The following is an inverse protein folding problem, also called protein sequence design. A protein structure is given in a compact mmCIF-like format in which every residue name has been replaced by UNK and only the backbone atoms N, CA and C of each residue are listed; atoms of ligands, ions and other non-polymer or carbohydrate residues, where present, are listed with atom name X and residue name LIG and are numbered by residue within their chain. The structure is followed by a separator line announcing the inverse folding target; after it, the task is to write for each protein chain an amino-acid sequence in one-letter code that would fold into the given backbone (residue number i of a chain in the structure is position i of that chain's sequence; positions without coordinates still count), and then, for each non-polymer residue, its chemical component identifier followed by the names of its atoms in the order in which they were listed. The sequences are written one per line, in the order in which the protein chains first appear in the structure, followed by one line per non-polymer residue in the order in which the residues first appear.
data_IF_627971992214
#
_entry.id   IF_627971992214
#
_cell.length_a   1.000
_cell.length_b   1.000
_cell.length_c   1.000
_cell.angle_alpha   90.00
_cell.angle_beta   90.00
_cell.angle_gamma   90.00
#
_symmetry.space_group_name_H-M   'P 1'
#
loop_
_entity.id
_entity.type
_entity.pdbx_description
1 polymer ?
#
# COMPACT_ATOMS: atom_id res chain seq x y z
N UNK A 1 -12.00 -19.83 17.84
CA UNK A 1 -11.06 -18.35 18.26
C UNK A 1 -9.95 -19.13 17.95
N UNK A 2 -9.23 -19.57 16.91
CA UNK A 2 -7.87 -20.46 16.69
C UNK A 2 -6.54 -18.65 16.68
N UNK A 3 -5.91 -19.04 17.39
CA UNK A 3 -5.07 -17.70 17.84
C UNK A 3 -4.34 -17.24 16.25
N UNK A 4 -4.43 -16.30 16.14
CA UNK A 4 -3.07 -15.37 15.12
C UNK A 4 -2.21 -15.21 16.49
N UNK A 5 -1.21 -16.29 16.49
CA UNK A 5 -0.27 -15.92 17.38
C UNK A 5 0.72 -14.82 16.57
N UNK A 6 1.19 -13.90 17.09
CA UNK A 6 2.00 -13.15 16.82
C UNK A 6 3.43 -13.62 17.20
N UNK A 7 4.60 -14.64 16.52
CA UNK A 7 5.41 -15.19 16.84
C UNK A 7 6.45 -13.91 16.62
N UNK A 8 7.29 -13.44 17.33
CA UNK A 8 8.20 -12.56 16.73
C UNK A 8 9.79 -12.85 16.76
N UNK A 9 9.71 -13.98 15.73
CA UNK A 9 10.62 -15.07 15.19
C UNK A 9 11.83 -13.54 14.25
N UNK A 10 12.90 -13.81 14.44
CA UNK A 10 13.92 -12.74 12.93
C UNK A 10 13.45 -14.05 11.77
N UNK A 11 12.87 -13.56 10.47
CA UNK A 11 12.89 -13.94 9.08
C UNK A 11 13.71 -15.17 9.10
N UNK A 12 14.68 -15.23 9.07
CA UNK A 12 15.64 -16.02 8.79
C UNK A 12 14.96 -17.64 9.81
N UNK A 13 14.84 -17.12 10.86
CA UNK A 13 14.20 -18.03 11.85
C UNK A 13 12.89 -19.08 11.27
N UNK A 14 11.88 -18.18 10.58
CA UNK A 14 10.74 -18.71 10.07
C UNK A 14 11.04 -19.13 8.99
N UNK A 15 11.87 -19.15 8.05
CA UNK A 15 12.99 -19.93 7.22
C UNK A 15 13.16 -21.07 7.21
N UNK A 16 14.05 -20.85 8.17
CA UNK A 16 15.01 -22.46 8.60
C UNK A 16 13.78 -23.04 9.07
N UNK A 17 12.63 -23.24 9.82
CA UNK A 17 11.54 -24.09 10.34
C UNK A 17 10.90 -24.67 9.29
N UNK A 18 10.44 -23.52 8.25
CA UNK A 18 9.26 -23.50 7.10
C UNK A 18 9.94 -24.17 5.80
N UNK A 19 11.34 -24.18 5.51
CA UNK A 19 12.16 -24.39 4.49
C UNK A 19 13.36 -24.66 4.83
N UNK A 20 13.70 -25.51 5.33
CA UNK A 20 14.74 -26.35 5.70
C UNK A 20 15.99 -26.32 4.53
N UNK A 21 17.35 -25.29 5.23
CA UNK A 21 18.16 -25.77 3.57
C UNK A 21 18.41 -24.14 3.09
N UNK A 22 17.13 -23.59 3.08
CA UNK A 22 17.18 -22.08 2.05
C UNK A 22 17.76 -21.29 2.07
N UNK A 23 18.96 -21.20 0.83
CA UNK A 23 19.71 -20.35 0.57
C UNK A 23 19.25 -18.96 0.33
N UNK A 24 18.18 -18.77 -0.23
CA UNK A 24 17.84 -17.36 -0.62
C UNK A 24 17.66 -16.25 0.46
N UNK A 25 16.93 -14.61 0.06
CA UNK A 25 16.83 -13.84 0.77
C UNK A 25 16.21 -14.19 1.80
N UNK A 26 15.50 -14.27 2.74
CA UNK A 26 14.39 -14.45 3.33
C UNK A 26 13.69 -12.92 3.56
N UNK A 27 12.57 -12.77 3.11
CA UNK A 27 11.58 -11.75 2.82
C UNK A 27 10.32 -11.58 3.36
N UNK A 28 9.91 -10.63 3.65
CA UNK A 28 8.26 -10.24 4.50
C UNK A 28 7.90 -9.76 3.36
N UNK A 29 6.40 -10.05 3.01
CA UNK A 29 5.65 -10.94 3.62
C UNK A 29 6.03 -12.29 3.40
N UNK A 30 5.22 -13.60 4.89
CA UNK A 30 5.78 -14.88 4.09
C UNK A 30 4.09 -15.31 5.07
N UNK A 31 3.44 -15.93 4.09
CA UNK A 31 2.56 -16.73 4.59
C UNK A 31 3.10 -18.73 4.81
N UNK A 32 2.63 -18.52 5.53
CA UNK A 32 3.35 -19.92 6.66
C UNK A 32 1.57 -20.98 7.07
N UNK A 33 1.74 -22.28 6.65
CA UNK A 33 0.70 -23.01 7.08
C UNK A 33 1.41 -23.66 8.04
N UNK A 34 0.70 -23.08 9.28
CA UNK A 34 1.29 -23.07 10.77
C UNK A 34 1.00 -24.93 11.25
N UNK A 35 0.08 -25.36 10.96
CA UNK A 35 -0.05 -27.09 10.72
C UNK A 35 1.17 -27.88 10.57
N UNK A 36 0.98 -27.60 9.18
CA UNK A 36 2.24 -28.46 8.66
C UNK A 36 3.96 -27.77 8.51
N UNK A 37 3.97 -26.36 8.99
CA UNK A 37 4.40 -25.45 9.14
C UNK A 37 5.69 -25.49 7.84
N UNK A 38 4.94 -25.04 7.26
CA UNK A 38 5.78 -25.02 5.39
C UNK A 38 5.36 -23.37 4.75
N UNK A 39 6.73 -22.93 4.43
CA UNK A 39 6.27 -21.57 3.41
C UNK A 39 5.05 -21.91 2.46
N UNK A 40 4.44 -20.97 2.70
CA UNK A 40 3.31 -21.46 1.34
C UNK A 40 3.42 -20.27 0.04
N UNK A 41 3.41 -18.76 0.43
CA UNK A 41 4.04 -17.99 -0.71
C UNK A 41 4.80 -16.71 0.60
N UNK A 42 5.46 -16.13 -0.48
CA UNK A 42 6.41 -14.96 0.13
C UNK A 42 6.62 -13.93 -1.08
N UNK A 43 5.33 -13.79 -2.19
CA UNK A 43 4.78 -12.73 -2.95
C UNK A 43 3.77 -12.30 -2.89
N UNK A 44 4.30 -10.47 -2.80
CA UNK A 44 3.26 -9.93 -1.94
C UNK A 44 1.92 -9.97 -2.68
N UNK A 45 2.20 -9.70 -3.93
CA UNK A 45 1.28 -9.56 -5.13
C UNK A 45 0.25 -10.68 -5.10
N UNK A 46 0.74 -11.94 -5.13
CA UNK A 46 -0.32 -12.92 -5.03
C UNK A 46 -0.47 -13.26 -3.38
N UNK A 47 -0.36 -12.98 -2.65
CA UNK A 47 -0.98 -13.12 -1.08
C UNK A 47 -1.98 -11.77 -0.94
N UNK A 48 -1.74 -10.64 -1.46
CA UNK A 48 -2.96 -9.80 -1.58
C UNK A 48 -4.23 -10.49 -2.07
N UNK A 49 -4.12 -10.68 -3.70
CA UNK A 49 -5.21 -11.77 -4.35
C UNK A 49 -5.70 -12.52 -3.66
N UNK A 50 -4.84 -13.79 -3.18
CA UNK A 50 -5.15 -14.74 -2.02
C UNK A 50 -6.24 -14.48 -1.14
N UNK A 51 -5.89 -13.21 -0.72
CA UNK A 51 -6.37 -12.79 0.71
C UNK A 51 -7.65 -12.60 0.48
N UNK A 52 -8.22 -11.85 -0.90
CA UNK A 52 -9.35 -10.92 -1.44
C UNK A 52 -10.18 -11.99 -1.69
N UNK A 53 -9.65 -13.20 -2.52
CA UNK A 53 -10.48 -14.31 -3.04
C UNK A 53 -10.88 -14.80 -1.64
N UNK A 54 -10.04 -15.29 -0.77
CA UNK A 54 -10.33 -15.96 0.60
C UNK A 54 -12.11 -15.83 1.15
N UNK A 55 -12.40 -17.12 1.53
CA UNK A 55 -14.07 -16.85 2.14
C UNK A 55 -13.62 -17.61 3.35
N UNK A 56 -12.76 -16.95 4.78
CA UNK A 56 -12.80 -17.23 5.88
C UNK A 56 -13.98 -16.83 6.95
N UNK A 57 -14.09 -17.42 8.13
CA UNK A 57 -14.80 -16.43 8.82
C UNK A 57 -13.87 -15.96 9.85
N UNK A 58 -14.67 -14.54 9.68
CA UNK A 58 -14.06 -13.35 10.12
C UNK A 58 -13.97 -12.00 9.43
N UNK A 59 -13.55 -12.90 7.71
CA UNK A 59 -13.64 -11.82 6.69
C UNK A 59 -14.48 -11.26 6.30
N UNK A 60 -14.68 -9.58 6.05
CA UNK A 60 -15.68 -9.11 5.78
C UNK A 60 -16.38 -8.78 4.34
N UNK A 61 -17.29 -8.91 3.93
CA UNK A 61 -17.94 -8.43 3.04
C UNK A 61 -17.74 -7.68 1.61
N UNK A 62 -16.17 -7.30 1.67
CA UNK A 62 -15.81 -6.37 0.90
C UNK A 62 -15.21 -7.02 -0.25
N UNK A 63 -15.10 -6.72 -1.05
CA UNK A 63 -13.59 -7.08 -2.46
C UNK A 63 -13.19 -5.80 -2.80
N UNK A 64 -11.90 -5.95 -2.96
CA UNK A 64 -10.66 -5.06 -3.66
C UNK A 64 -10.45 -5.11 -5.10
N UNK A 65 -10.59 -6.34 -5.60
CA UNK A 65 -10.55 -6.98 -6.89
C UNK A 65 -11.81 -7.44 -7.81
N UNK A 66 -12.73 -6.05 -8.05
CA UNK A 66 -14.24 -6.79 -8.55
C UNK A 66 -13.63 -7.16 -9.72
N UNK A 67 -13.90 -8.32 -10.50
CA UNK A 67 -14.40 -9.01 -11.87
C UNK A 67 -14.21 -8.08 -13.05
N UNK A 68 -15.11 -6.75 -12.96
CA UNK A 68 -15.26 -6.11 -13.75
C UNK A 68 -14.11 -5.02 -14.21
N UNK A 69 -13.14 -5.01 -13.11
CA UNK A 69 -12.24 -4.09 -12.75
C UNK A 69 -10.68 -4.57 -12.89
N UNK A 70 -10.70 -5.91 -13.29
CA UNK A 70 -9.28 -6.79 -13.35
C UNK A 70 -8.09 -6.47 -13.66
N UNK A 71 -8.44 -6.17 -15.09
CA UNK A 71 -7.56 -5.44 -16.42
C UNK A 71 -7.08 -4.29 -16.05
N UNK A 72 -7.96 -3.28 -15.84
CA UNK A 72 -7.65 -1.93 -14.89
C UNK A 72 -6.73 -1.85 -13.80
N UNK A 73 -7.11 -2.85 -13.14
CA UNK A 73 -6.31 -2.80 -11.77
C UNK A 73 -4.54 -3.06 -12.16
N UNK A 74 -4.72 -4.62 -13.20
CA UNK A 74 -3.41 -5.12 -13.75
C UNK A 74 -2.82 -4.08 -14.28
N UNK A 75 -3.08 -3.32 -15.09
CA UNK A 75 -2.40 -2.13 -15.79
C UNK A 75 -1.73 -1.35 -15.27
N UNK A 76 -2.67 -0.36 -14.04
CA UNK A 76 -2.52 0.10 -13.29
C UNK A 76 -1.15 -0.04 -12.02
N UNK A 77 -1.70 -1.36 -11.76
CA UNK A 77 -0.78 -1.95 -10.44
C UNK A 77 0.44 -2.24 -11.06
N UNK A 78 0.81 -2.72 -12.35
CA UNK A 78 2.22 -2.80 -12.86
C UNK A 78 2.89 -1.33 -13.34
N UNK A 79 2.12 -0.67 -13.81
CA UNK A 79 2.97 0.61 -13.92
C UNK A 79 3.10 1.30 -12.42
N UNK A 80 2.15 1.51 -11.66
CA UNK A 80 2.64 1.94 -9.64
C UNK A 80 3.93 1.26 -9.24
N UNK A 81 3.62 -0.07 -9.58
CA UNK A 81 4.94 -1.12 -9.15
C UNK A 81 6.41 -0.81 -10.12
N UNK A 82 6.11 -0.50 -11.42
CA UNK A 82 7.31 -0.13 -12.24
C UNK A 82 8.54 1.32 -11.44
N UNK A 83 6.93 2.13 -11.74
CA UNK A 83 7.51 3.83 -11.96
C UNK A 83 7.39 4.45 -10.43
N UNK A 84 6.72 3.62 -9.60
CA UNK A 84 6.30 4.55 -7.78
C UNK A 84 7.17 3.38 -7.08
N UNK A 85 6.60 2.29 -6.77
CA UNK A 85 7.02 1.48 -5.61
C UNK A 85 8.18 0.77 -5.90
N UNK A 86 8.97 0.20 -7.19
CA UNK A 86 10.30 -0.14 -7.49
C UNK A 86 11.11 0.89 -7.78
N UNK A 87 10.45 2.03 -8.11
CA UNK A 87 10.80 3.17 -9.26
C UNK A 87 11.80 4.00 -7.32
N UNK A 88 11.16 4.25 -6.44
CA UNK A 88 12.28 4.96 -5.38
C UNK A 88 13.19 4.54 -5.11
N UNK A 89 12.78 2.78 -4.66
CA UNK A 89 14.22 2.16 -4.93
C UNK A 89 15.72 2.11 -5.89
N UNK A 90 14.72 1.88 -7.17
CA UNK A 90 15.97 2.57 -8.32
C UNK A 90 16.53 3.45 -8.09
N UNK A 91 15.92 4.22 -7.36
CA UNK A 91 16.52 5.58 -7.46
C UNK A 91 17.63 5.51 -5.97
N UNK A 92 17.43 5.05 -5.37
CA UNK A 92 18.07 5.34 -4.24
C UNK A 92 19.07 4.38 -4.24
N UNK A 93 18.99 2.91 -5.46
CA UNK A 93 20.32 2.27 -5.67
C UNK A 93 20.91 2.49 -6.59
N UNK A 94 20.59 3.61 -7.50
CA UNK A 94 21.01 4.09 -8.67
C UNK A 94 22.61 4.24 -8.36
N UNK A 95 23.66 3.76 -9.22
CA UNK A 95 25.33 4.05 -9.21
C UNK A 95 25.57 5.24 -10.28
N UNK A 96 25.15 5.60 -11.33
CA UNK A 96 24.82 6.18 -12.31
C UNK A 96 23.75 7.57 -12.18
N UNK A 97 24.25 8.69 -12.71
CA UNK A 97 23.52 10.16 -12.13
C UNK A 97 22.61 10.23 -13.32
N UNK A 98 22.54 9.29 -14.93
CA UNK A 98 21.65 9.13 -15.79
C UNK A 98 20.74 8.32 -15.14
N UNK A 99 20.97 7.06 -14.82
CA UNK A 99 19.80 6.20 -14.47
C UNK A 99 18.96 6.72 -13.39
N UNK A 100 19.55 7.67 -12.19
CA UNK A 100 18.97 8.11 -11.07
C UNK A 100 17.95 9.37 -12.05
N UNK A 101 18.29 9.91 -13.15
CA UNK A 101 17.40 11.29 -13.61
C UNK A 101 16.65 10.57 -14.36
N UNK A 102 16.68 9.32 -14.89
CA UNK A 102 15.54 8.80 -15.84
C UNK A 102 14.41 8.41 -15.04
N UNK A 103 14.86 7.48 -13.72
CA UNK A 103 14.22 6.99 -13.35
C UNK A 103 13.21 8.05 -11.86
N UNK A 104 13.93 9.29 -12.05
CA UNK A 104 13.30 10.27 -11.01
C UNK A 104 11.84 11.04 -11.63
N UNK A 105 12.65 11.12 -13.50
CA UNK A 105 11.44 11.71 -14.74
C UNK A 105 10.37 11.16 -14.21
N UNK A 106 10.53 9.56 -14.53
CA UNK A 106 9.11 8.26 -14.37
C UNK A 106 8.43 8.11 -13.04
N UNK A 107 9.24 8.39 -12.10
CA UNK A 107 8.11 8.69 -10.37
C UNK A 107 7.39 9.82 -10.52
N UNK A 108 8.23 11.11 -11.07
CA UNK A 108 7.33 12.36 -11.01
C UNK A 108 6.48 12.36 -12.24
N UNK A 109 6.68 11.92 -13.24
CA UNK A 109 5.31 11.98 -14.17
C UNK A 109 4.27 10.77 -14.22
N UNK A 110 4.32 9.46 -13.29
CA UNK A 110 3.36 8.71 -12.21
C UNK A 110 2.79 9.42 -11.51
N UNK A 111 3.47 10.04 -11.02
CA UNK A 111 2.85 10.75 -9.74
C UNK A 111 2.03 11.81 -9.72
N UNK A 112 2.22 12.81 -11.02
CA UNK A 112 1.57 13.60 -11.59
C UNK A 112 -0.06 12.77 -12.34
N UNK A 113 0.66 11.66 -13.09
CA UNK A 113 -1.10 11.51 -12.91
C UNK A 113 -1.64 11.02 -11.97
N UNK A 114 -1.27 10.38 -11.06
CA UNK A 114 -1.92 10.08 -9.95
C UNK A 114 -2.72 10.85 -9.20
N UNK A 115 -2.11 12.28 -9.08
CA UNK A 115 -2.54 13.29 -8.38
C UNK A 115 -3.77 13.78 -9.19
N UNK A 116 -3.48 14.02 -10.57
CA UNK A 116 -4.79 14.33 -11.68
C UNK A 116 -6.13 13.40 -11.69
N UNK A 117 -5.62 11.72 -11.42
CA UNK A 117 -6.69 11.11 -11.37
C UNK A 117 -7.31 11.26 -9.89
N UNK A 118 -6.79 11.86 -9.12
CA UNK A 118 -7.32 11.58 -7.35
C UNK A 118 -7.96 12.93 -7.16
N UNK A 119 -7.62 14.13 -8.14
CA UNK A 119 -8.42 15.48 -8.50
C UNK A 119 -9.49 15.01 -8.69
N UNK A 120 -9.83 14.23 -9.54
CA UNK A 120 -11.79 14.07 -9.69
C UNK A 120 -12.19 12.87 -9.64
N UNK A 121 -11.81 11.80 -8.73
CA UNK A 121 -11.97 10.88 -8.36
C UNK A 121 -11.15 10.55 -6.96
N UNK A 122 -12.65 9.78 -6.28
CA UNK A 122 -12.08 9.55 -4.91
C UNK A 122 -10.61 8.78 -4.86
N UNK A 123 -10.96 7.78 -4.98
CA UNK A 123 -9.51 6.77 -5.06
C UNK A 123 -9.24 6.47 -6.90
N UNK A 124 -8.08 5.44 -7.26
CA UNK A 124 -7.24 5.48 -8.31
C UNK A 124 -8.51 5.45 -9.66
N UNK A 125 -9.20 4.23 -9.33
CA UNK A 125 -10.29 3.68 -10.30
C UNK A 125 -11.78 4.19 -10.18
N UNK A 126 -11.89 5.12 -9.55
CA UNK A 126 -13.26 5.74 -9.26
C UNK A 126 -14.02 6.65 -7.85
N UNK A 127 -14.65 6.11 -7.46
CA UNK A 127 -15.44 5.93 -5.93
C UNK A 127 -15.39 5.52 -4.75
N UNK A 128 -14.66 3.88 -5.66
CA UNK A 128 -14.58 2.91 -4.44
C UNK A 128 -12.99 2.70 -4.72
N UNK A 129 -12.43 2.37 -3.22
CA UNK A 129 -11.35 1.53 -3.04
C UNK A 129 -11.04 0.27 -3.54
N UNK A 130 -10.00 -0.04 -3.82
CA UNK A 130 -9.92 -1.24 -5.08
C UNK A 130 -7.95 -1.46 -4.52
N UNK A 131 -7.39 -2.53 -4.93
CA UNK A 131 -6.38 -2.93 -5.03
C UNK A 131 -4.91 -2.31 -5.22
N UNK A 132 -5.30 -1.51 -6.39
CA UNK A 132 -4.32 -0.61 -6.89
C UNK A 132 -4.15 0.51 -5.43
N UNK A 133 -4.95 1.41 -5.23
CA UNK A 133 -5.22 2.07 -3.81
C UNK A 133 -4.36 1.40 -2.77
N UNK A 134 -4.14 0.05 -2.09
CA UNK A 134 -3.53 -0.77 -1.62
C UNK A 134 -1.98 -0.72 -1.92
N UNK A 135 -1.60 -0.89 -3.12
CA UNK A 135 -0.39 -0.98 -4.32
C UNK A 135 0.12 0.49 -3.60
N UNK A 136 -0.36 2.03 -4.15
CA UNK A 136 0.30 3.07 -3.81
C UNK A 136 0.55 3.63 -2.43
N UNK A 137 -0.62 3.37 -1.28
CA UNK A 137 -0.76 3.92 0.02
C UNK A 137 0.68 3.79 0.52
N UNK A 138 1.15 2.41 0.65
CA UNK A 138 2.60 2.14 1.49
C UNK A 138 3.47 3.24 0.91
N UNK A 139 3.63 3.23 -0.41
CA UNK A 139 5.14 4.41 -0.79
C UNK A 139 4.48 5.62 -1.11
N UNK A 140 3.27 5.94 -1.15
CA UNK A 140 2.92 7.64 -0.57
C UNK A 140 2.75 7.85 0.55
N UNK A 141 2.72 7.38 1.54
CA UNK A 141 3.07 7.73 2.96
C UNK A 141 4.18 7.66 3.75
N UNK A 142 5.32 6.57 2.98
CA UNK A 142 6.94 6.95 2.98
C UNK A 142 7.21 7.89 2.52
N UNK A 143 6.63 8.37 1.45
CA UNK A 143 7.62 9.46 0.08
C UNK A 143 8.77 10.46 1.16
N UNK A 144 8.09 11.24 1.70
CA UNK A 144 7.93 12.47 2.24
C UNK A 144 9.09 12.12 3.47
N UNK A 145 9.06 10.98 4.32
CA UNK A 145 9.41 10.72 5.62
C UNK A 145 10.79 9.66 5.49
N UNK A 146 11.20 8.98 4.38
CA UNK A 146 11.65 8.01 4.29
C UNK A 146 12.83 8.08 2.72
N UNK A 147 11.56 8.21 1.81
CA UNK A 147 12.26 7.83 0.62
C UNK A 147 13.00 9.18 -0.25
N UNK A 148 12.30 10.27 0.76
CA UNK A 148 12.88 11.61 0.19
C UNK A 148 14.14 11.73 0.27
N UNK A 149 14.54 11.61 1.66
CA UNK A 149 15.79 11.34 2.20
C UNK A 149 16.67 10.67 2.26
N UNK A 150 16.48 9.44 2.22
CA UNK A 150 17.18 8.21 2.03
C UNK A 150 17.76 7.89 0.26
N UNK A 151 16.71 8.15 -0.27
CA UNK A 151 16.51 7.59 -1.77
C UNK A 151 16.35 9.08 -2.58
N UNK A 152 16.60 10.28 -2.50
CA UNK A 152 16.61 11.51 -3.09
C UNK A 152 15.65 11.41 -3.98
N UNK A 153 14.32 11.27 -3.58
CA UNK A 153 13.21 11.18 -4.16
C UNK A 153 12.65 12.57 -3.62
N UNK A 154 12.86 13.45 -3.41
CA UNK A 154 12.42 14.96 -3.23
C UNK A 154 12.60 16.23 -3.95
N UNK A 155 12.44 16.05 -5.11
CA UNK A 155 11.82 17.19 -6.10
C UNK A 155 10.67 17.37 -5.83
N UNK A 156 9.96 17.20 -5.26
CA UNK A 156 8.19 17.63 -4.57
C UNK A 156 7.99 17.07 -3.26
N UNK A 157 7.42 17.13 -2.45
CA UNK A 157 6.71 16.94 -1.20
C UNK A 157 5.24 16.29 -1.37
N UNK A 158 4.51 15.35 -1.02
CA UNK A 158 3.11 15.01 -1.21
C UNK A 158 2.30 15.48 0.17
N UNK A 159 3.14 15.66 1.22
CA UNK A 159 1.92 16.60 2.17
C UNK A 159 2.43 18.03 2.69
N UNK A 160 3.52 18.37 2.22
CA UNK A 160 3.83 19.49 2.73
C UNK A 160 5.27 19.52 4.46
N UNK A 161 5.26 21.19 4.71
CA UNK A 161 6.08 21.20 5.58
C UNK A 161 5.73 21.00 6.92
N UNK A 162 6.36 20.43 7.88
CA UNK A 162 6.17 19.95 8.94
C UNK A 162 6.03 21.37 9.66
N UNK A 163 5.08 21.81 10.71
CA UNK A 163 4.53 23.23 11.10
C UNK A 163 4.21 24.45 10.52
N UNK A 164 3.44 23.98 8.57
CA UNK A 164 2.19 24.46 8.40
C UNK A 164 2.69 25.56 7.39
N UNK A 165 4.08 25.66 6.91
CA UNK A 165 5.01 26.75 6.44
C UNK A 165 4.62 26.87 5.05
N UNK A 166 4.61 25.62 4.21
CA UNK A 166 4.14 25.16 3.21
C UNK A 166 3.12 24.18 3.00
N UNK A 167 2.41 24.00 1.64
CA UNK A 167 1.39 23.20 1.75
C UNK A 167 2.39 22.33 0.70
N UNK A 168 1.76 20.84 0.84
CA UNK A 168 2.51 19.69 -0.61
C UNK A 168 2.45 20.40 -1.81
N UNK A 169 2.85 19.76 -2.49
CA UNK A 169 3.20 19.81 -3.98
C UNK A 169 1.42 18.81 -4.73
N UNK A 170 1.27 17.84 -4.15
CA UNK A 170 0.35 16.80 -4.51
C UNK A 170 -1.00 16.95 -3.73
N UNK A 171 -2.08 17.88 -3.47
CA UNK A 171 -3.06 18.26 -2.45
C UNK A 171 -4.05 17.13 -2.72
N UNK A 172 -4.87 16.16 -3.69
CA UNK A 172 -5.66 15.48 -4.28
C UNK A 172 -4.88 13.98 -3.68
N UNK A 173 -3.31 14.04 -3.74
CA UNK A 173 -2.65 12.69 -3.10
C UNK A 173 -2.45 12.72 -1.73
N UNK A 174 -2.51 14.12 -0.49
CA UNK A 174 -2.41 14.10 0.35
C UNK A 174 -3.61 13.92 1.07
N UNK A 175 -4.57 14.46 0.76
CA UNK A 175 -6.06 13.88 0.81
C UNK A 175 -6.85 12.42 0.85
N UNK A 176 -6.01 11.75 -0.72
CA UNK A 176 -6.58 10.65 -0.94
C UNK A 176 -5.90 9.72 0.66
N UNK A 177 -4.84 9.93 0.69
CA UNK A 177 -4.19 9.38 2.06
C UNK A 177 -4.39 9.38 2.98
N UNK A 178 -4.78 10.76 3.78
CA UNK A 178 -5.58 10.65 4.59
C UNK A 178 -7.37 9.97 4.61
N UNK A 179 -7.43 10.13 3.98
CA UNK A 179 -8.61 9.09 3.10
C UNK A 179 -8.75 8.28 3.63
N UNK A 180 -7.35 7.35 3.46
CA UNK A 180 -7.00 5.64 3.11
C UNK A 180 -6.62 5.55 4.09
N UNK A 181 -5.76 6.05 5.19
CA UNK A 181 -5.40 6.43 6.81
C UNK A 181 -6.75 6.42 7.82
N UNK A 182 -7.37 6.71 7.19
CA UNK A 182 -8.66 6.95 8.49
C UNK A 182 -10.17 5.71 8.15
N UNK A 183 -9.39 4.74 7.62
CA UNK A 183 -10.70 3.79 7.26
C UNK A 183 -10.73 2.83 8.28
N UNK A 184 -11.56 2.39 8.57
CA UNK A 184 -11.94 1.45 10.03
C UNK A 184 -12.85 0.34 9.46
N UNK A 185 -11.94 -0.91 9.80
CA UNK A 185 -12.86 -2.07 9.33
C UNK A 185 -14.03 -2.49 10.57
N UNK A 186 -15.15 -2.24 10.17
CA UNK A 186 -16.42 -2.78 11.32
C UNK A 186 -16.45 -4.19 11.37
N UNK A 187 -16.63 -4.43 12.89
CA UNK A 187 -16.31 -5.80 13.42
C UNK A 187 -14.81 -6.05 13.79
N UNK A 188 -14.22 -5.46 13.35
CA UNK A 188 -12.76 -5.74 13.92
C UNK A 188 -12.07 -4.17 14.76
N UNK A 189 -11.12 -4.49 15.16
CA UNK A 189 -10.38 -3.29 15.57
C UNK A 189 -9.45 -2.80 14.80
N UNK A 190 -9.09 -3.39 13.17
CA UNK A 190 -8.31 -2.65 12.55
C UNK A 190 -8.68 -1.79 11.99
N UNK A 191 -7.72 -0.75 12.32
CA UNK A 191 -7.55 0.53 11.24
C UNK A 191 -6.45 0.61 10.69
N UNK A 192 -6.44 1.38 9.59
CA UNK A 192 -5.54 1.62 8.59
C UNK A 192 -4.20 1.91 9.18
N UNK A 193 -4.52 3.06 9.92
CA UNK A 193 -3.69 3.84 10.59
C UNK A 193 -2.67 3.07 11.57
N UNK A 194 -3.17 2.01 12.35
CA UNK A 194 -2.59 1.10 13.01
C UNK A 194 -2.13 0.00 12.47
N UNK A 195 -1.59 0.09 10.96
CA UNK A 195 -0.98 -0.47 10.03
C UNK A 195 0.13 -0.14 10.20
N UNK A 196 0.74 0.82 9.82
CA UNK A 196 1.63 1.68 9.67
C UNK A 196 2.61 2.59 10.97
N UNK A 197 3.49 2.14 10.96
CA UNK A 197 4.57 2.74 11.63
C UNK A 197 5.33 3.48 10.81
N UNK A 198 5.33 4.88 10.49
CA UNK A 198 6.48 5.62 9.99
C UNK A 198 7.98 5.64 10.85
N UNK A 199 7.93 6.16 12.06
CA UNK A 199 9.00 5.88 12.52
C UNK A 199 10.20 4.82 12.47
N UNK A 200 9.11 3.43 12.58
CA UNK A 200 9.84 2.21 12.62
C UNK A 200 10.19 1.94 11.33
N UNK A 201 9.48 2.31 10.53
CA UNK A 201 9.66 2.50 8.76
C UNK A 201 11.40 3.31 8.45
N UNK A 202 10.87 4.26 9.33
CA UNK A 202 12.19 5.22 9.14
C UNK A 202 13.53 4.75 9.53
N UNK A 203 13.13 4.02 10.71
CA UNK A 203 14.65 3.58 11.61
C UNK A 203 15.59 2.10 10.61
N UNK A 204 14.09 1.38 10.51
CA UNK A 204 14.57 0.26 9.38
C UNK A 204 15.20 0.43 8.65
N UNK A 205 14.75 1.60 7.45
CA UNK A 205 15.13 2.02 5.77
C UNK A 205 17.04 2.65 6.21
N UNK A 206 16.96 3.38 7.63
CA UNK A 206 18.21 4.03 7.55
C UNK A 206 19.30 3.11 8.49
N UNK A 207 18.85 2.17 8.86
CA UNK A 207 19.69 1.55 9.72
C UNK A 207 20.20 0.26 8.62
N UNK A 208 19.46 -0.31 8.07
CA UNK A 208 19.52 -1.52 7.38
C UNK A 208 19.85 -1.65 6.03
N UNK A 209 19.68 -0.36 5.26
CA UNK A 209 20.24 -0.50 3.69
C UNK A 209 21.06 -0.07 3.60
N UNK A 210 22.26 -0.84 3.61
CA UNK A 210 23.16 -0.67 2.98
C UNK A 210 23.36 -0.46 1.40
N UNK A 211 24.47 0.27 0.71
CA UNK A 211 25.14 0.90 1.39
C UNK A 211 24.42 2.60 1.68
N UNK A 212 23.74 2.48 1.79
CA UNK A 212 22.79 3.76 1.49
C UNK A 212 23.03 5.20 2.42
N UNK A 213 23.12 4.56 3.56
CA UNK A 213 23.47 5.24 4.85
C UNK A 213 24.40 4.89 6.01
N UNK A 214 25.84 4.88 5.57
CA UNK A 214 26.66 4.08 5.79
C UNK A 214 26.68 4.78 7.60
N UNK A 215 26.73 5.83 7.71
CA UNK A 215 26.55 6.63 9.58
C UNK A 215 25.40 6.36 10.11
N UNK A 216 24.39 5.58 9.76
CA UNK A 216 23.49 4.97 10.50
C UNK A 216 22.56 6.18 10.93
N UNK A 217 22.31 7.29 10.82
CA UNK A 217 21.92 8.53 11.50
C UNK A 217 20.58 8.01 11.08
N UNK A 218 19.91 8.36 11.77
CA UNK A 218 18.03 8.49 11.40
C UNK A 218 17.68 9.70 11.28
N UNK A 219 17.04 10.52 10.75
CA UNK A 219 16.48 11.70 10.49
C UNK A 219 15.31 11.54 11.56
N UNK A 220 15.23 12.95 12.50
CA UNK A 220 14.09 13.23 13.03
C UNK A 220 12.39 13.25 12.52
N UNK A 221 12.45 13.47 11.03
CA UNK A 221 11.01 13.46 10.84
C UNK A 221 10.86 13.28 8.85
N UNK A 222 9.78 13.73 8.78
CA UNK A 222 8.82 14.12 9.14
C UNK A 222 8.02 12.78 10.00
N UNK A 223 7.33 13.12 11.10
CA UNK A 223 6.08 12.13 11.70
C UNK A 223 4.71 11.82 10.80
N UNK A 224 4.29 10.76 11.56
CA UNK A 224 2.81 11.02 10.82
C UNK A 224 2.07 12.40 11.36
N UNK A 225 2.23 12.58 12.36
CA UNK A 225 1.37 14.00 12.81
C UNK A 225 2.00 15.39 11.84
N UNK A 226 3.39 15.71 11.47
CA UNK A 226 3.95 16.38 10.77
C UNK A 226 2.86 16.24 9.37
N UNK A 227 3.13 15.18 8.63
CA UNK A 227 2.35 14.59 7.53
C UNK A 227 0.82 15.21 7.97
N UNK A 228 0.12 15.34 9.27
CA UNK A 228 -1.05 15.57 9.08
C UNK A 228 -2.23 14.63 8.94
N UNK A 229 -2.32 13.39 8.90
CA UNK A 229 -2.60 11.93 8.61
C UNK A 229 -3.67 11.83 9.22
N UNK A 230 -3.85 12.35 10.43
CA UNK A 230 -4.92 12.58 10.84
C UNK A 230 -5.96 13.73 10.77
N UNK A 231 -6.03 14.70 9.79
CA UNK A 231 -6.75 15.69 9.82
C UNK A 231 -7.37 15.17 8.93
N UNK A 232 -9.12 15.62 8.88
CA UNK A 232 -10.01 15.64 7.66
C UNK A 232 -9.64 15.18 5.90
N UNK A 233 -9.79 14.12 5.70
CA UNK A 233 -9.68 13.91 3.81
C UNK A 233 -10.51 14.81 3.63
N UNK A 234 -11.36 15.21 3.52
CA UNK A 234 -12.75 15.83 2.85
C UNK A 234 -13.01 15.31 1.58
N UNK A 235 -12.98 13.85 2.15
CA UNK A 235 -13.40 13.07 0.88
C UNK A 235 -14.60 11.97 0.49
N UNK A 236 -15.20 12.14 2.02
CA UNK A 236 -16.32 11.36 2.41
C UNK A 236 -16.94 10.57 3.56
N UNK A 237 -16.86 9.92 3.68
CA UNK A 237 -17.27 8.53 4.61
C UNK A 237 -16.28 7.84 4.93
N UNK A 238 -15.74 7.67 5.66
CA UNK A 238 -14.45 6.26 5.78
C UNK A 238 -15.37 4.71 6.48
N UNK A 239 -16.15 4.57 6.49
CA UNK A 239 -16.92 3.42 6.66
C UNK A 239 -16.39 2.34 5.83
N UNK A 240 -15.64 0.84 5.68
CA UNK A 240 -15.35 0.36 4.83
C UNK A 240 -16.57 0.36 3.49
N UNK A 241 -17.62 -0.50 3.75
CA UNK A 241 -18.67 -0.52 3.03
C UNK A 241 -19.08 0.65 2.52
N UNK A 242 -18.83 1.96 2.85
CA UNK A 242 -18.99 3.46 2.38
C UNK A 242 -18.00 3.47 0.96
N UNK A 243 -17.00 2.75 1.10
CA UNK A 243 -16.03 2.67 0.28
C UNK A 243 -15.45 1.68 -0.33
N UNK A 244 -15.54 0.65 -0.40
CA UNK A 244 -15.08 -0.92 -0.67
C UNK A 244 -15.91 -1.06 -1.79
N UNK A 245 -15.92 -2.10 -3.09
CA UNK A 245 -16.72 -2.92 -3.69
C UNK A 245 -17.69 -4.31 -2.28
N UNK A 246 -18.97 -4.23 -2.13
CA UNK A 246 -19.73 -5.63 -2.21
C UNK A 246 -18.79 -6.59 -2.37
N UNK A 247 -19.14 -7.66 -1.84
CA UNK A 247 -18.32 -9.22 -2.51
C UNK A 247 -19.40 -9.65 -3.38
N UNK A 248 -19.09 -10.16 -4.31
CA UNK A 248 -19.85 -10.65 -4.98
C UNK A 248 -20.39 -12.22 -5.07
N UNK A 249 -21.64 -12.17 -4.17
CA UNK A 249 -22.15 -13.84 -3.85
C UNK A 249 -22.31 -14.39 -4.67
N UNK A 250 -22.30 -14.29 -5.81
CA UNK A 250 -22.57 -15.36 -7.22
C UNK A 250 -24.23 -15.35 -7.48
N UNK A 251 -25.47 -14.28 -6.90
CA UNK A 251 -26.28 -14.14 -7.13
C UNK A 251 -26.12 -13.63 -8.93
N UNK A 252 -26.27 -14.14 -9.72
CA UNK A 252 -26.82 -13.60 -11.03
C UNK A 252 -28.44 -13.20 -10.63
N UNK A 253 -28.64 -11.86 -11.44
CA UNK A 253 -29.29 -11.23 -11.68
C UNK A 253 -30.35 -12.17 -11.89
N UNK A 254 -31.16 -12.61 -11.56
CA UNK A 254 -32.63 -13.18 -11.64
C UNK A 254 -33.38 -11.85 -12.15
N UNK A 255 -33.03 -11.12 -13.25
CA UNK A 255 -33.99 -9.92 -13.78
C UNK A 255 -34.65 -10.08 -15.00
N UNK A 256 -36.07 -9.89 -14.27
CA UNK A 256 -37.61 -9.94 -15.19
C UNK A 256 -37.64 -10.83 -16.45
N UNK A 257 -38.26 -11.91 -16.23
CA UNK A 257 -39.20 -12.82 -16.86
C UNK A 257 -40.63 -12.26 -16.56
N UNK A 258 -41.48 -11.42 -16.94
CA UNK A 258 -42.27 -10.61 -16.61
C UNK A 258 -42.70 -9.85 -17.84
N UNK A 259 -43.76 -10.71 -18.72
CA UNK A 259 -44.50 -9.77 -19.69
C UNK A 259 -44.58 -10.07 -21.15
N UNK A 260 -44.63 -11.25 -22.25
CA UNK A 260 -45.49 -10.40 -22.73
C UNK A 260 -45.87 -11.70 -24.01
N UNK A 261 -47.30 -11.74 -24.43
CA UNK A 261 -47.90 -12.62 -24.67
C UNK A 261 -49.22 -13.09 -24.26
N UNK A 262 -49.97 -12.21 -25.06
CA UNK A 262 -51.20 -12.62 -25.00
C UNK A 262 -51.93 -13.73 -26.42
#
# INVERSE_FOLDING_TARGET
MRDVAVLLYPARQVYDICQPGFRGRCTAPLMVDRVRRVAVCNESSEIVRSLDEMHLPGCTDVQLRPRHLTSQIDELNAKIYSSINNGVYRSGFATTQEAYDAVQAELWSTLDEMESRLSSHRFLLGDRLTESDVWLFPTVVRLDSVYGPLFKCCRRRIFGAAGGGREGDYPALAAWARDIWQIKVPGSSLQVSGTVDLDAARVSYFKNLFPLNPGGIVPAGPTAADLQLEQPAGRGCSALQGVCYPRDTGTADAASGAAAGL
#
